data_IF_657707216976
#
_entry.id   IF_657707216976
#
_cell.length_a   1.000
_cell.length_b   1.000
_cell.length_c   1.000
_cell.angle_alpha   90.00
_cell.angle_beta   90.00
_cell.angle_gamma   90.00
#
_symmetry.space_group_name_H-M   'P 1'
#
loop_
_entity.id
_entity.type
_entity.pdbx_description
1 polymer ?
#
# COMPACT_ATOMS: atom_id res chain seq x y z
N UNK A 1 -4.51 -15.25 -45.99
CA UNK A 1 -3.83 -13.95 -45.42
C UNK A 1 -3.00 -13.99 -46.41
N UNK A 2 -2.71 -12.63 -46.67
CA UNK A 2 -1.32 -12.18 -47.07
C UNK A 2 -0.35 -11.67 -46.45
N UNK A 3 0.92 -12.21 -46.54
CA UNK A 3 2.66 -11.91 -45.74
C UNK A 3 2.15 -10.49 -45.15
N UNK A 4 1.74 -9.19 -46.26
CA UNK A 4 1.50 -8.23 -45.33
C UNK A 4 0.82 -7.94 -44.68
N UNK A 5 -0.71 -8.84 -44.32
CA UNK A 5 -1.64 -9.01 -43.36
C UNK A 5 -0.56 -8.82 -42.21
N UNK A 6 -0.01 -10.46 -42.09
CA UNK A 6 0.46 -11.05 -41.14
C UNK A 6 1.61 -10.07 -40.51
N UNK A 7 2.11 -9.11 -41.13
CA UNK A 7 3.19 -8.74 -41.02
C UNK A 7 2.86 -7.29 -40.56
N UNK A 8 1.31 -6.94 -41.22
CA UNK A 8 0.91 -5.76 -39.95
C UNK A 8 0.48 -6.24 -38.72
N UNK A 9 -0.51 -7.59 -38.38
CA UNK A 9 -0.62 -7.78 -37.39
C UNK A 9 0.31 -8.26 -35.98
N UNK A 10 1.37 -8.96 -36.99
CA UNK A 10 2.62 -9.25 -36.10
C UNK A 10 2.88 -7.67 -35.46
N UNK A 11 2.80 -6.19 -36.40
CA UNK A 11 3.77 -5.13 -35.47
C UNK A 11 2.69 -4.78 -34.47
N UNK A 12 1.60 -4.98 -35.06
CA UNK A 12 0.23 -4.39 -34.11
C UNK A 12 -0.02 -5.01 -32.61
N UNK A 13 0.57 -6.39 -32.45
CA UNK A 13 0.84 -6.78 -31.73
C UNK A 13 2.12 -6.97 -30.62
N UNK A 14 3.11 -6.46 -31.59
CA UNK A 14 4.63 -6.29 -30.77
C UNK A 14 4.12 -4.81 -30.15
N UNK A 15 3.85 -3.82 -30.70
CA UNK A 15 3.06 -2.63 -30.51
C UNK A 15 2.47 -2.72 -28.69
N UNK A 16 1.29 -3.33 -28.88
CA UNK A 16 0.35 -3.67 -27.42
C UNK A 16 1.60 -4.42 -26.57
N UNK A 17 2.13 -5.54 -27.02
CA UNK A 17 2.99 -5.89 -25.96
C UNK A 17 4.06 -5.26 -25.10
N UNK A 18 4.38 -4.18 -26.16
CA UNK A 18 5.06 -3.03 -25.54
C UNK A 18 4.42 -2.45 -24.21
N UNK A 19 3.58 -2.07 -24.83
CA UNK A 19 2.71 -1.17 -24.15
C UNK A 19 2.52 -1.67 -22.57
N UNK A 20 1.75 -2.74 -23.12
CA UNK A 20 1.50 -3.41 -21.57
C UNK A 20 2.64 -4.00 -21.27
N UNK A 21 3.62 -4.13 -21.60
CA UNK A 21 4.95 -4.31 -20.72
C UNK A 21 5.20 -2.89 -19.77
N UNK A 22 5.04 -1.99 -19.90
CA UNK A 22 5.33 -0.54 -19.81
C UNK A 22 4.36 -0.32 -18.53
N UNK A 23 3.00 -0.34 -18.81
CA UNK A 23 2.09 -0.56 -17.65
C UNK A 23 2.32 -1.57 -16.74
N UNK A 24 2.89 -2.89 -16.98
CA UNK A 24 2.81 -3.98 -15.86
C UNK A 24 3.82 -3.19 -15.13
N UNK A 25 5.11 -2.67 -15.71
CA UNK A 25 5.85 -2.39 -14.90
C UNK A 25 5.46 -1.11 -14.15
N UNK A 26 4.75 -0.17 -14.52
CA UNK A 26 4.45 0.96 -13.88
C UNK A 26 3.79 0.90 -12.41
N UNK A 27 2.69 0.02 -12.83
CA UNK A 27 2.12 -0.71 -12.09
C UNK A 27 2.50 -1.31 -10.82
N UNK A 28 3.47 -2.43 -11.16
CA UNK A 28 4.27 -3.21 -10.31
C UNK A 28 5.33 -2.23 -9.16
N UNK A 29 5.44 -0.94 -9.74
CA UNK A 29 6.33 0.30 -9.16
C UNK A 29 5.02 1.03 -7.94
N UNK A 30 3.80 0.55 -8.62
CA UNK A 30 3.02 1.71 -7.76
C UNK A 30 2.43 0.68 -6.53
N UNK A 31 2.70 -0.29 -6.97
CA UNK A 31 2.24 -1.42 -5.76
C UNK A 31 3.39 -1.75 -4.89
N UNK A 32 4.77 -1.67 -5.15
CA UNK A 32 5.52 -1.64 -4.41
C UNK A 32 5.84 -0.41 -3.22
N UNK A 33 5.75 1.04 -4.19
CA UNK A 33 5.33 1.56 -2.94
C UNK A 33 4.34 1.98 -2.31
N UNK A 34 2.71 1.56 -2.58
CA UNK A 34 1.76 1.02 -1.56
C UNK A 34 2.30 0.56 -0.55
N UNK A 35 2.96 -0.22 -0.61
CA UNK A 35 3.45 -1.57 0.33
C UNK A 35 4.33 -0.70 1.03
N UNK A 36 5.13 -0.51 1.01
CA UNK A 36 5.90 0.63 1.75
C UNK A 36 5.29 1.17 2.87
N UNK A 37 3.93 1.95 2.05
CA UNK A 37 3.37 3.03 2.67
C UNK A 37 2.69 2.50 3.98
N UNK A 38 2.02 1.17 3.53
CA UNK A 38 1.29 0.51 4.49
C UNK A 38 2.24 -0.06 5.80
N UNK A 39 3.73 -0.82 5.33
CA UNK A 39 4.48 -0.67 5.66
C UNK A 39 4.31 0.16 6.84
N UNK A 40 5.29 1.38 7.11
CA UNK A 40 5.32 2.41 7.31
C UNK A 40 4.21 2.65 8.49
N UNK A 41 3.09 2.76 7.65
CA UNK A 41 1.89 3.04 8.90
C UNK A 41 1.43 2.10 9.49
N UNK A 42 1.62 0.80 9.84
CA UNK A 42 1.35 -0.51 10.20
C UNK A 42 2.54 -0.24 11.71
N UNK A 43 3.60 0.46 11.11
CA UNK A 43 5.15 0.44 12.05
C UNK A 43 4.27 1.68 13.18
N UNK A 44 3.42 2.53 12.53
CA UNK A 44 3.72 3.77 13.14
C UNK A 44 2.01 3.27 14.27
N UNK A 45 1.12 2.80 13.89
CA UNK A 45 0.28 2.55 14.50
C UNK A 45 0.59 1.75 15.99
N UNK A 46 1.54 0.76 15.22
CA UNK A 46 1.94 -0.11 16.66
C UNK A 46 2.48 0.23 17.58
N UNK A 47 3.74 1.72 17.45
CA UNK A 47 4.16 2.34 18.12
C UNK A 47 2.93 3.22 18.79
N UNK A 48 2.16 3.79 18.09
CA UNK A 48 1.21 4.59 19.13
C UNK A 48 0.36 4.00 19.60
N UNK A 49 -0.04 2.81 19.09
CA UNK A 49 -0.66 2.02 20.46
C UNK A 49 -0.18 1.39 21.94
N UNK A 50 1.42 1.44 21.59
CA UNK A 50 2.32 0.66 22.81
C UNK A 50 2.24 1.66 23.49
N UNK A 51 2.85 3.71 23.11
CA UNK A 51 2.63 4.26 23.73
C UNK A 51 1.64 4.95 24.81
N UNK A 52 0.15 4.27 23.61
CA UNK A 52 -1.14 4.77 24.51
C UNK A 52 -1.20 3.23 25.52
N UNK A 53 -0.66 2.36 25.70
CA UNK A 53 -0.72 1.45 26.66
C UNK A 53 -0.10 1.82 27.39
N UNK A 54 1.19 2.73 27.25
CA UNK A 54 2.02 2.62 28.12
C UNK A 54 1.42 4.00 28.85
N UNK A 55 0.96 4.50 28.34
CA UNK A 55 0.52 6.11 28.95
C UNK A 55 -1.03 5.69 30.42
N UNK A 56 -1.29 4.72 29.55
CA UNK A 56 -2.55 4.22 30.35
C UNK A 56 -2.12 2.96 32.14
N UNK A 57 -1.12 2.78 31.58
CA UNK A 57 -0.46 2.05 32.74
C UNK A 57 0.03 2.61 33.59
N UNK A 58 0.58 3.74 32.63
CA UNK A 58 1.41 5.00 34.13
C UNK A 58 0.27 6.09 34.60
N UNK A 59 -0.81 6.19 33.79
CA UNK A 59 -1.68 7.10 34.51
C UNK A 59 -1.91 7.27 35.93
N UNK A 60 -1.82 8.04 36.50
CA UNK A 60 -2.57 8.09 38.22
C UNK A 60 -3.66 7.62 38.49
N UNK A 61 -3.84 7.13 39.62
CA UNK A 61 -5.55 6.30 39.69
C UNK A 61 -6.34 7.19 39.86
N UNK A 62 -5.98 8.46 40.44
CA UNK A 62 -6.44 9.95 40.23
C UNK A 62 -7.16 9.90 39.06
N UNK A 63 -6.55 10.22 38.09
CA UNK A 63 -6.99 10.27 37.06
C UNK A 63 -7.99 9.40 36.28
N UNK A 64 -7.82 8.87 36.65
CA UNK A 64 -8.87 7.32 35.75
C UNK A 64 -9.85 7.31 36.58
N UNK A 65 -10.60 8.25 37.61
CA UNK A 65 -11.27 8.03 38.74
C UNK A 65 -12.36 8.58 37.80
N UNK A 66 -12.95 8.96 37.74
CA UNK A 66 -13.92 9.92 37.82
C UNK A 66 -14.64 9.09 37.70
N UNK A 67 -15.38 9.48 38.19
CA UNK A 67 -15.54 9.57 38.65
C UNK A 67 -16.69 8.58 38.51
N UNK A 68 -16.91 8.60 38.63
CA UNK A 68 -17.44 7.80 38.93
C UNK A 68 -18.67 7.53 39.16
N UNK A 69 -18.80 7.59 39.22
CA UNK A 69 -19.46 7.78 38.95
C UNK A 69 -20.21 7.43 39.23
N UNK A 70 -20.66 7.62 38.77
CA UNK A 70 -20.85 7.55 39.06
C UNK A 70 -21.83 7.57 38.96
#
# INVERSE_FOLDING_TARGET
MSEKELSDRIDALESRLAYQDETIEQLNQTITAQWKQIDALTRQLTALSERLQEAEANAPPTANERPPHY
#
